data_IF_661626175264
#
_entry.id   IF_661626175264
#
_cell.length_a   1.000
_cell.length_b   1.000
_cell.length_c   1.000
_cell.angle_alpha   90.00
_cell.angle_beta   90.00
_cell.angle_gamma   90.00
#
_symmetry.space_group_name_H-M   'P 1'
#
loop_
_entity.id
_entity.type
_entity.pdbx_description
1 polymer ?
#
# COMPACT_ATOMS: atom_id res chain seq x y z
N UNK A 1 -21.02 -32.44 1.98
CA UNK A 1 -22.35 -32.77 1.38
C UNK A 1 -23.43 -31.25 1.94
N UNK A 2 -22.74 -30.48 2.34
CA UNK A 2 -23.15 -28.84 2.00
C UNK A 2 -23.10 -27.86 1.18
N UNK A 3 -21.89 -28.19 0.50
CA UNK A 3 -21.69 -26.90 -0.48
C UNK A 3 -22.27 -27.17 -1.56
N UNK A 4 -22.78 -27.77 -2.04
CA UNK A 4 -23.47 -27.94 -3.43
C UNK A 4 -24.98 -27.23 -3.68
N UNK A 5 -25.49 -26.80 -2.20
CA UNK A 5 -27.32 -26.55 -2.02
C UNK A 5 -27.06 -24.75 -2.13
N UNK A 6 -25.91 -23.55 -1.95
CA UNK A 6 -25.88 -22.42 -2.01
C UNK A 6 -25.97 -21.57 -3.06
N UNK A 7 -25.39 -22.59 -4.57
CA UNK A 7 -24.95 -22.03 -6.13
C UNK A 7 -26.56 -22.22 -6.92
N UNK A 8 -27.54 -23.26 -6.47
CA UNK A 8 -28.72 -23.07 -7.01
C UNK A 8 -29.73 -21.63 -7.09
N UNK A 9 -29.57 -21.22 -5.69
CA UNK A 9 -30.72 -20.11 -5.22
C UNK A 9 -30.78 -18.27 -6.10
N UNK A 10 -29.78 -18.16 -6.87
CA UNK A 10 -29.65 -16.77 -7.53
C UNK A 10 -29.38 -16.37 -8.75
N UNK A 11 -30.04 -18.16 -9.38
CA UNK A 11 -29.90 -17.58 -11.01
C UNK A 11 -31.67 -17.65 -11.44
N UNK A 12 -32.31 -17.92 -10.41
CA UNK A 12 -34.11 -18.51 -10.65
C UNK A 12 -34.87 -17.04 -10.73
N UNK A 13 -34.83 -15.63 -10.89
CA UNK A 13 -35.91 -14.64 -11.43
C UNK A 13 -35.75 -14.43 -12.63
N UNK A 14 -34.72 -14.88 -13.18
CA UNK A 14 -34.01 -14.15 -14.48
C UNK A 14 -34.87 -15.34 -15.86
N UNK A 15 -35.16 -16.35 -15.57
CA UNK A 15 -35.08 -17.71 -16.42
C UNK A 15 -36.46 -17.48 -17.01
N UNK A 16 -37.59 -16.53 -16.50
CA UNK A 16 -38.53 -16.70 -16.95
C UNK A 16 -39.31 -15.58 -17.83
N UNK A 17 -38.46 -14.68 -17.90
CA UNK A 17 -38.08 -13.90 -19.26
C UNK A 17 -37.50 -14.47 -21.01
N UNK A 18 -36.70 -15.09 -20.62
CA UNK A 18 -35.95 -15.25 -21.81
C UNK A 18 -36.61 -16.12 -22.92
N UNK A 19 -37.52 -16.75 -22.36
CA UNK A 19 -38.82 -17.46 -23.35
C UNK A 19 -39.32 -16.69 -24.65
N UNK A 20 -39.50 -15.25 -24.40
CA UNK A 20 -40.04 -14.21 -25.48
C UNK A 20 -38.71 -13.92 -26.68
N UNK A 21 -37.79 -14.02 -27.10
CA UNK A 21 -37.01 -12.82 -27.56
C UNK A 21 -36.65 -14.28 -28.67
N UNK A 22 -36.62 -13.59 -29.89
CA UNK A 22 -36.16 -14.51 -31.08
C UNK A 22 -35.30 -14.63 -31.50
N UNK A 23 -34.94 -16.39 -31.40
CA UNK A 23 -33.96 -16.45 -32.28
C UNK A 23 -32.86 -16.25 -32.99
N UNK A 24 -31.82 -15.62 -32.87
CA UNK A 24 -30.56 -15.02 -33.70
C UNK A 24 -29.50 -14.16 -33.01
N UNK A 25 -29.59 -13.70 -31.59
CA UNK A 25 -28.34 -13.23 -31.20
C UNK A 25 -28.09 -13.85 -30.40
N UNK A 26 -26.86 -14.04 -30.50
CA UNK A 26 -25.90 -14.96 -29.21
C UNK A 26 -25.50 -13.98 -28.39
N UNK A 27 -25.73 -13.60 -27.84
CA UNK A 27 -26.10 -12.06 -26.30
C UNK A 27 -24.93 -12.45 -25.78
N UNK A 28 -24.60 -13.59 -25.18
CA UNK A 28 -22.79 -14.49 -24.62
C UNK A 28 -22.01 -13.88 -25.34
N UNK A 29 -22.13 -14.60 -26.83
CA UNK A 29 -20.51 -14.43 -27.57
C UNK A 29 -20.22 -13.35 -28.03
N UNK A 30 -21.39 -12.17 -28.41
CA UNK A 30 -20.98 -10.77 -28.18
C UNK A 30 -20.60 -10.22 -27.44
N UNK A 31 -21.04 -10.17 -26.18
CA UNK A 31 -20.17 -9.44 -24.56
C UNK A 31 -19.26 -10.56 -24.50
N UNK A 32 -19.05 -11.40 -24.73
CA UNK A 32 -17.81 -12.12 -25.00
C UNK A 32 -16.50 -11.45 -25.70
N UNK A 33 -16.71 -10.72 -26.48
CA UNK A 33 -16.01 -10.41 -27.74
C UNK A 33 -15.79 -9.00 -27.90
N UNK A 34 -16.80 -8.06 -27.20
CA UNK A 34 -16.68 -6.81 -26.88
C UNK A 34 -15.96 -6.64 -25.81
N UNK A 35 -15.70 -7.97 -24.72
CA UNK A 35 -14.90 -7.41 -23.78
C UNK A 35 -13.48 -8.16 -23.87
N UNK A 36 -13.79 -8.92 -24.64
CA UNK A 36 -12.16 -9.66 -24.82
C UNK A 36 -11.54 -8.41 -25.62
N UNK A 37 -12.42 -7.59 -27.10
CA UNK A 37 -11.42 -6.45 -27.90
C UNK A 37 -11.17 -5.29 -26.96
N UNK A 38 -11.92 -4.98 -25.90
CA UNK A 38 -11.48 -4.18 -24.74
C UNK A 38 -10.19 -4.19 -24.02
N UNK A 39 -10.23 -5.52 -23.42
CA UNK A 39 -8.84 -6.14 -23.19
C UNK A 39 -8.09 -5.74 -23.75
N UNK A 40 -7.72 -6.48 -25.19
CA UNK A 40 -6.82 -6.22 -26.31
C UNK A 40 -6.49 -5.03 -26.61
N UNK A 41 -7.23 -3.82 -26.11
CA UNK A 41 -7.12 -2.25 -26.58
C UNK A 41 -6.36 -1.90 -25.29
N UNK A 42 -6.66 -2.44 -24.13
CA UNK A 42 -6.18 -1.71 -23.19
C UNK A 42 -4.97 -2.24 -22.68
N UNK A 43 -4.56 -3.47 -22.95
CA UNK A 43 -3.77 -4.83 -22.80
C UNK A 43 -2.42 -4.23 -23.83
N UNK A 44 -2.40 -3.88 -25.27
CA UNK A 44 -1.55 -2.93 -25.90
C UNK A 44 -0.91 -1.59 -25.14
N UNK A 45 -1.49 -1.02 -24.29
CA UNK A 45 -1.07 0.00 -23.60
C UNK A 45 -0.53 0.18 -22.25
N UNK A 46 -0.92 -0.91 -21.31
CA UNK A 46 -0.83 -1.14 -20.07
C UNK A 46 -0.66 -2.75 -20.13
N UNK A 47 0.55 -3.41 -19.78
CA UNK A 47 0.69 -4.98 -19.85
C UNK A 47 0.74 -5.48 -18.42
N UNK A 48 0.50 -4.68 -17.79
CA UNK A 48 0.68 -4.55 -16.27
C UNK A 48 -0.50 -4.67 -15.68
N UNK A 49 -1.37 -3.98 -16.09
CA UNK A 49 -2.91 -4.02 -15.40
C UNK A 49 -3.77 -4.55 -16.44
N UNK A 50 -3.79 -5.11 -17.90
CA UNK A 50 -4.60 -6.07 -18.26
C UNK A 50 -3.93 -7.22 -17.78
N UNK A 51 -2.69 -7.75 -17.44
CA UNK A 51 -2.57 -9.28 -16.93
C UNK A 51 -3.45 -9.06 -15.83
N UNK A 52 -3.88 -8.30 -15.07
CA UNK A 52 -4.24 -8.24 -13.26
C UNK A 52 -5.60 -8.39 -13.87
N UNK A 53 -6.04 -7.54 -15.01
CA UNK A 53 -7.59 -7.49 -15.21
C UNK A 53 -7.83 -8.79 -15.88
N UNK A 54 -7.39 -9.91 -16.40
CA UNK A 54 -7.45 -10.71 -16.85
C UNK A 54 -7.39 -12.03 -15.72
N UNK A 55 -6.40 -12.14 -14.87
CA UNK A 55 -6.15 -12.48 -13.68
C UNK A 55 -7.29 -12.22 -12.30
N UNK A 56 -7.78 -11.04 -12.22
CA UNK A 56 -8.86 -10.87 -10.66
C UNK A 56 -9.70 -10.07 -11.77
N UNK A 57 -10.24 -10.03 -13.32
CA UNK A 57 -11.64 -9.70 -13.41
C UNK A 57 -11.37 -8.32 -12.94
N UNK A 58 -12.02 -7.08 -13.59
CA UNK A 58 -12.71 -5.94 -13.88
C UNK A 58 -13.07 -5.35 -12.80
N UNK A 59 -14.23 -6.45 -11.92
CA UNK A 59 -15.11 -6.03 -10.35
C UNK A 59 -14.25 -5.82 -9.52
N UNK A 60 -13.24 -6.22 -8.91
CA UNK A 60 -12.17 -6.25 -8.22
C UNK A 60 -11.50 -5.44 -8.31
N UNK A 61 -10.86 -4.68 -9.48
CA UNK A 61 -9.67 -3.95 -9.26
C UNK A 61 -10.35 -2.49 -9.66
N UNK A 62 -12.06 -2.16 -10.08
CA UNK A 62 -12.16 -0.67 -10.06
C UNK A 62 -12.24 -0.02 -8.34
N UNK A 63 -13.05 -1.08 -7.62
CA UNK A 63 -12.86 -0.65 -6.27
C UNK A 63 -11.53 0.18 -5.68
N UNK A 64 -10.65 -1.31 -5.66
CA UNK A 64 -9.16 -0.41 -5.34
C UNK A 64 -8.63 0.24 -5.81
N UNK A 65 -8.40 0.33 -7.30
CA UNK A 65 -8.06 1.72 -8.07
C UNK A 65 -8.62 3.22 -7.49
N UNK A 66 -10.27 3.24 -7.38
CA UNK A 66 -10.92 4.07 -6.65
C UNK A 66 -10.63 4.51 -5.80
N UNK A 67 -10.24 3.11 -4.44
CA UNK A 67 -9.91 3.70 -3.07
C UNK A 67 -8.22 4.45 -3.22
N UNK A 68 -7.06 3.76 -4.09
CA UNK A 68 -6.06 4.80 -4.20
C UNK A 68 -6.12 5.76 -4.69
N UNK A 69 -6.54 6.84 -5.89
CA UNK A 69 -7.11 7.37 -6.49
C UNK A 69 -7.71 8.80 -5.04
N UNK A 70 -8.73 7.98 -4.38
CA UNK A 70 -9.56 8.38 -2.96
C UNK A 70 -8.23 9.00 -1.72
N UNK A 71 -7.00 7.77 -1.84
CA UNK A 71 -5.92 8.24 -0.62
C UNK A 71 -5.07 9.32 -1.11
N UNK A 72 -4.91 9.81 -2.41
CA UNK A 72 -4.26 10.73 -2.79
C UNK A 72 -3.92 11.93 -2.05
N UNK A 73 -4.96 12.61 -1.80
CA UNK A 73 -4.73 13.97 -0.97
C UNK A 73 -4.47 13.10 1.02
N UNK A 74 -4.74 12.13 1.03
CA UNK A 74 -4.54 11.60 2.52
C UNK A 74 -3.03 11.28 2.32
N UNK A 75 -1.97 11.16 1.44
CA UNK A 75 -0.74 10.76 1.55
C UNK A 75 -0.22 12.24 1.46
N UNK A 76 -0.52 12.90 0.40
CA UNK A 76 -0.31 14.53 0.65
C UNK A 76 0.04 15.33 1.57
N UNK A 77 -0.99 15.03 2.58
CA UNK A 77 -1.46 15.45 3.72
C UNK A 77 -0.28 14.25 4.74
N UNK A 78 -0.44 13.69 4.64
CA UNK A 78 0.94 12.70 5.54
C UNK A 78 1.83 13.07 5.39
N UNK A 79 2.65 13.38 4.31
CA UNK A 79 3.94 13.63 3.92
C UNK A 79 3.83 15.19 4.37
N UNK A 80 3.47 16.14 3.71
CA UNK A 80 3.86 17.70 3.94
C UNK A 80 3.32 17.87 5.30
N UNK A 81 2.31 17.32 5.98
CA UNK A 81 1.82 17.87 7.26
C UNK A 81 1.98 17.21 8.26
N UNK A 82 2.16 15.91 8.44
CA UNK A 82 2.80 15.22 9.44
C UNK A 82 4.41 14.65 9.17
N UNK A 83 4.69 14.48 8.14
CA UNK A 83 5.99 14.11 8.43
C UNK A 83 7.02 14.77 7.84
N UNK A 84 6.62 15.76 7.41
CA UNK A 84 7.77 17.02 7.01
C UNK A 84 7.74 18.11 7.81
N UNK A 85 6.43 18.90 8.37
CA UNK A 85 6.48 19.55 8.92
C UNK A 85 6.12 19.28 10.75
N UNK A 86 5.19 18.60 10.83
CA UNK A 86 5.05 18.38 12.37
C UNK A 86 6.46 16.97 12.98
N UNK A 87 7.10 16.29 12.53
CA UNK A 87 8.08 15.41 12.36
C UNK A 87 9.46 16.11 12.64
N UNK A 88 9.58 15.79 11.03
CA UNK A 88 10.94 16.51 10.38
C UNK A 88 11.25 17.70 11.23
N UNK A 89 10.48 18.57 11.08
CA UNK A 89 10.83 20.05 11.56
C UNK A 89 10.76 20.22 12.85
N UNK A 90 9.42 19.82 13.39
CA UNK A 90 8.98 20.13 14.80
C UNK A 90 9.47 19.55 15.62
N UNK A 91 9.46 18.20 15.74
CA UNK A 91 9.17 16.67 16.83
C UNK A 91 11.03 16.81 16.39
N UNK A 92 11.65 16.23 15.66
CA UNK A 92 13.19 16.10 15.29
C UNK A 92 14.16 17.19 15.99
N UNK A 93 13.52 19.16 16.00
CA UNK A 93 14.08 19.90 16.67
C UNK A 93 13.59 19.36 17.99
N UNK A 94 12.48 19.18 18.38
CA UNK A 94 12.49 19.22 19.77
C UNK A 94 13.24 18.02 20.25
N UNK A 95 13.36 17.26 20.12
CA UNK A 95 13.90 15.78 20.38
C UNK A 95 15.76 15.73 20.34
N UNK A 96 16.18 16.88 19.54
CA UNK A 96 17.65 16.39 18.72
C UNK A 96 17.90 15.11 18.06
N UNK A 97 16.84 15.19 17.22
CA UNK A 97 16.90 13.82 16.61
C UNK A 97 17.32 14.27 15.12
N UNK A 98 18.33 13.22 14.17
CA UNK A 98 18.53 13.79 12.63
C UNK A 98 17.33 13.63 12.04
N UNK A 99 17.36 14.61 11.22
CA UNK A 99 16.06 15.28 10.26
C UNK A 99 16.23 13.54 9.04
N UNK A 100 15.15 13.25 8.75
CA UNK A 100 15.04 12.31 7.25
C UNK A 100 15.04 12.91 6.01
N UNK A 101 15.93 12.39 5.21
CA UNK A 101 16.24 13.07 3.55
C UNK A 101 15.29 12.54 3.06
N UNK A 102 14.50 12.80 2.62
CA UNK A 102 13.10 12.03 1.80
C UNK A 102 13.75 11.31 0.52
N UNK A 103 14.60 12.11 0.01
CA UNK A 103 15.33 12.18 -1.45
C UNK A 103 16.23 10.44 -1.29
N UNK A 104 15.96 10.08 -0.26
CA UNK A 104 17.11 8.21 0.01
C UNK A 104 15.32 7.64 -0.11
N UNK A 105 14.55 8.18 -0.12
CA UNK A 105 13.55 6.86 0.55
C UNK A 105 12.58 6.76 -0.89
N UNK A 106 12.38 8.20 -1.62
CA UNK A 106 10.99 8.41 -2.43
C UNK A 106 12.19 8.17 -3.49
N UNK A 107 11.96 7.09 -4.44
CA UNK A 107 12.72 6.57 -5.35
C UNK A 107 11.39 6.14 -6.85
N UNK A 108 11.37 7.51 -7.52
CA UNK A 108 10.57 7.73 -8.41
C UNK A 108 11.23 7.78 -10.18
N UNK A 109 11.32 6.36 -10.92
CA UNK A 109 12.29 6.50 -11.89
C UNK A 109 11.75 5.27 -12.87
N UNK A 110 10.78 4.27 -12.51
CA UNK A 110 9.80 3.25 -13.24
C UNK A 110 9.23 3.98 -14.12
N UNK A 111 8.71 5.20 -13.92
CA UNK A 111 7.93 5.95 -14.91
C UNK A 111 8.48 6.34 -16.19
N UNK A 112 9.65 5.35 -16.59
CA UNK A 112 10.84 6.24 -17.55
C UNK A 112 10.72 4.70 -18.56
N UNK A 113 9.98 3.18 -17.83
CA UNK A 113 10.01 2.68 -18.34
C UNK A 113 9.48 2.65 -20.33
N UNK A 114 9.67 1.80 -21.30
CA UNK A 114 9.34 2.03 -22.27
C UNK A 114 8.25 1.02 -22.35
N UNK A 115 7.41 1.26 -22.94
CA UNK A 115 5.64 0.73 -23.24
C UNK A 115 4.89 1.01 -22.17
N UNK A 116 4.96 1.82 -21.32
CA UNK A 116 3.79 2.71 -20.40
C UNK A 116 2.73 3.21 -20.73
N UNK A 117 2.25 3.35 -20.46
CA UNK A 117 0.93 4.56 -20.97
C UNK A 117 1.18 5.70 -19.91
N UNK A 118 0.41 7.03 -19.75
CA UNK A 118 0.86 7.25 -19.21
C UNK A 118 -0.53 7.14 -17.71
N UNK A 119 -1.38 6.42 -17.97
CA UNK A 119 -2.12 6.05 -16.03
C UNK A 119 -0.70 4.83 -15.62
N UNK A 120 -0.38 4.04 -16.49
CA UNK A 120 0.57 2.93 -16.08
C UNK A 120 1.68 3.48 -15.24
N UNK A 121 2.64 4.83 -15.72
CA UNK A 121 3.42 5.84 -15.50
C UNK A 121 2.93 7.03 -14.14
N UNK A 122 1.87 7.34 -13.99
CA UNK A 122 1.06 7.17 -12.82
C UNK A 122 1.22 6.51 -11.87
N UNK A 123 0.53 5.38 -12.13
CA UNK A 123 0.57 4.46 -11.02
C UNK A 123 1.94 3.86 -10.35
N UNK A 124 2.84 3.76 -11.54
CA UNK A 124 4.52 3.42 -10.81
C UNK A 124 5.12 5.14 -10.07
N UNK A 125 4.77 6.31 -10.45
CA UNK A 125 5.23 7.27 -9.57
C UNK A 125 4.25 7.30 -8.02
N UNK A 126 3.05 6.57 -7.81
CA UNK A 126 2.57 7.03 -7.00
C UNK A 126 2.62 5.88 -6.06
N UNK A 127 3.11 4.53 -6.33
CA UNK A 127 3.55 3.59 -5.83
C UNK A 127 4.95 3.32 -4.95
N UNK A 128 5.92 4.18 -5.65
CA UNK A 128 7.09 4.86 -5.27
C UNK A 128 6.95 6.14 -4.44
N UNK A 129 6.13 6.61 -4.65
CA UNK A 129 5.50 8.04 -3.87
C UNK A 129 5.27 7.33 -2.11
N UNK A 130 3.93 6.43 -2.36
CA UNK A 130 3.52 5.96 -1.04
C UNK A 130 4.92 4.81 -0.26
N UNK A 131 4.96 4.47 -1.12
CA UNK A 131 6.29 3.23 0.12
C UNK A 131 7.20 4.12 0.37
N UNK A 132 8.16 5.24 -0.05
CA UNK A 132 9.54 6.01 -0.03
C UNK A 132 8.35 6.62 1.31
N UNK A 133 7.22 7.28 1.67
CA UNK A 133 6.83 7.54 2.87
C UNK A 133 6.69 7.38 3.70
N UNK A 134 6.09 5.97 3.41
CA UNK A 134 5.64 4.76 4.78
C UNK A 134 7.46 4.00 5.09
N UNK A 135 8.50 4.15 4.59
CA UNK A 135 10.14 3.72 5.10
C UNK A 135 10.39 4.54 5.71
N UNK A 136 10.40 5.87 4.58
CA UNK A 136 10.99 7.74 5.29
C UNK A 136 10.49 7.49 7.14
N UNK A 137 8.78 7.41 7.11
CA UNK A 137 8.14 7.75 8.00
C UNK A 137 8.79 6.56 9.28
N UNK A 138 8.54 5.50 9.18
CA UNK A 138 9.32 4.15 9.57
C UNK A 138 10.75 4.34 10.51
N UNK A 139 11.65 4.65 9.65
CA UNK A 139 12.89 5.48 10.20
C UNK A 139 12.82 6.21 10.78
N UNK A 140 12.18 7.42 10.73
CA UNK A 140 12.01 8.73 11.32
C UNK A 140 11.23 8.29 12.96
N UNK A 141 10.19 7.58 12.87
CA UNK A 141 9.93 6.79 14.06
C UNK A 141 10.74 5.93 15.24
N UNK A 142 12.07 5.38 14.41
CA UNK A 142 12.76 4.59 15.10
C UNK A 142 13.81 5.32 15.54
N UNK A 143 14.56 6.66 14.52
CA UNK A 143 14.93 7.45 15.62
C UNK A 143 14.53 8.23 16.43
N UNK A 144 13.13 8.47 16.40
CA UNK A 144 12.28 9.15 17.89
C UNK A 144 12.36 8.07 19.08
N UNK A 145 12.02 6.54 18.72
CA UNK A 145 12.03 5.64 19.89
C UNK A 145 13.13 5.47 20.45
N UNK A 146 14.61 5.69 20.21
CA UNK A 146 15.59 5.67 20.69
C UNK A 146 15.88 6.69 21.42
N UNK A 147 15.13 7.91 21.47
CA UNK A 147 15.73 9.02 22.49
C UNK A 147 15.14 8.23 23.90
N UNK A 148 16.32 8.60 24.87
CA UNK A 148 15.75 8.26 26.29
C UNK A 148 16.24 9.06 26.85
N UNK A 149 14.67 9.95 27.67
CA UNK A 149 15.23 11.14 28.61
C UNK A 149 15.81 10.35 30.02
N UNK A 150 16.70 11.91 30.92
CA UNK A 150 17.12 11.32 32.18
C UNK A 150 15.57 10.63 33.38
N UNK A 151 15.75 9.71 34.00
CA UNK A 151 14.12 9.63 34.98
C UNK A 151 14.11 10.51 35.58
N UNK A 152 12.82 10.85 35.35
CA UNK A 152 12.30 12.05 35.73
C UNK A 152 12.06 13.45 35.36
N UNK A 153 13.21 13.53 34.31
CA UNK A 153 12.64 14.76 32.91
C UNK A 153 11.62 14.74 32.50
N UNK A 154 10.59 15.72 32.84
CA UNK A 154 9.34 16.15 32.08
C UNK A 154 9.53 17.02 31.42
N UNK A 155 9.48 16.98 30.07
CA UNK A 155 9.34 17.91 29.25
C UNK A 155 8.20 19.37 29.34
N UNK A 156 8.72 20.38 29.46
CA UNK A 156 7.58 21.48 29.40
C UNK A 156 6.42 21.16 28.37
N UNK A 157 4.95 22.05 29.17
CA UNK A 157 3.76 21.66 28.73
C UNK A 157 3.63 21.76 27.57
N UNK A 158 4.39 22.98 26.54
CA UNK A 158 4.14 23.27 25.02
C UNK A 158 5.07 22.15 24.63
N UNK A 159 6.31 21.53 24.43
CA UNK A 159 6.47 20.11 23.94
C UNK A 159 5.60 19.34 24.00
N UNK A 160 5.33 19.01 24.82
CA UNK A 160 3.82 17.26 25.33
C UNK A 160 2.64 17.73 24.76
N UNK A 161 2.28 19.12 24.50
CA UNK A 161 1.04 19.70 23.55
C UNK A 161 1.41 18.79 22.14
N UNK A 162 2.80 19.94 21.90
CA UNK A 162 3.38 19.76 20.92
C UNK A 162 3.65 18.09 20.06
N UNK A 163 3.93 16.93 20.91
CA UNK A 163 4.22 16.26 20.50
C UNK A 163 2.94 15.29 20.47
N UNK A 164 2.05 15.23 21.30
CA UNK A 164 0.67 14.46 21.67
C UNK A 164 -0.02 14.71 20.32
N UNK A 165 -0.41 16.10 20.02
CA UNK A 165 -0.92 16.57 18.65
C UNK A 165 -0.15 16.49 17.52
N UNK A 166 0.90 16.53 17.44
CA UNK A 166 1.41 15.86 16.05
C UNK A 166 0.90 14.44 15.93
N UNK A 167 1.29 13.37 17.14
CA UNK A 167 0.78 12.18 16.93
C UNK A 167 -0.57 11.45 17.14
N UNK A 168 -1.27 12.79 17.26
CA UNK A 168 -2.96 12.24 17.33
C UNK A 168 -3.02 12.52 15.56
N UNK A 169 -2.53 14.12 15.62
CA UNK A 169 -2.78 14.10 13.46
C UNK A 169 -2.37 13.07 12.83
N UNK A 170 -1.39 12.69 13.09
CA UNK A 170 -0.49 11.54 12.11
C UNK A 170 -1.12 10.06 12.39
N UNK A 171 -1.56 9.49 13.99
CA UNK A 171 -1.93 8.67 14.24
C UNK A 171 -3.41 8.72 13.31
N UNK A 172 -3.96 9.12 13.37
CA UNK A 172 -5.53 9.95 12.54
C UNK A 172 -5.37 9.54 11.31
N UNK A 173 -4.48 10.23 10.61
CA UNK A 173 -4.33 9.87 8.74
C UNK A 173 -3.70 8.89 8.49
N UNK A 174 -3.20 8.54 9.23
CA UNK A 174 -2.75 6.44 9.40
C UNK A 174 -4.05 5.89 9.31
N UNK A 175 -4.46 5.97 10.17
CA UNK A 175 -5.56 5.24 10.45
C UNK A 175 -6.83 5.37 9.86
N UNK A 176 -7.10 6.37 8.97
CA UNK A 176 -7.63 6.07 8.07
C UNK A 176 -7.00 5.63 6.36
N UNK A 177 -5.81 6.07 6.39
CA UNK A 177 -5.65 5.00 5.25
C UNK A 177 -5.42 3.87 4.81
N UNK A 178 -4.80 2.76 6.82
CA UNK A 178 -5.01 1.61 7.20
C UNK A 178 -6.20 0.99 6.83
N UNK A 179 -7.55 1.93 7.15
CA UNK A 179 -8.28 1.45 7.19
C UNK A 179 -9.07 1.07 5.62
N UNK A 180 -8.83 2.14 4.79
CA UNK A 180 -9.30 2.03 3.76
C UNK A 180 -8.62 1.07 2.70
N UNK A 181 -7.08 0.90 3.19
CA UNK A 181 -6.29 -0.27 2.32
C UNK A 181 -7.16 -1.48 3.17
N UNK A 182 -7.23 -1.72 4.12
CA UNK A 182 -7.80 -3.08 4.98
C UNK A 182 -8.99 -3.11 4.32
N UNK A 183 -9.83 -2.76 4.36
CA UNK A 183 -11.22 -3.05 3.89
C UNK A 183 -11.54 -2.64 2.30
N UNK A 184 -10.98 -1.96 1.81
CA UNK A 184 -11.48 -1.74 0.17
C UNK A 184 -10.39 -2.46 -0.54
N UNK A 185 -9.39 -2.09 -0.24
CA UNK A 185 -7.78 -2.86 -1.41
C UNK A 185 -7.62 -4.16 -0.90
N UNK A 186 -7.13 -4.56 0.14
CA UNK A 186 -6.70 -6.03 0.51
C UNK A 186 -8.14 -6.50 0.18
N UNK A 187 -9.31 -6.35 0.57
CA UNK A 187 -10.19 -7.17 0.27
C UNK A 187 -10.83 -7.67 -1.38
N UNK A 188 -10.16 -6.54 -2.09
CA UNK A 188 -10.66 -6.45 -3.62
C UNK A 188 -9.58 -7.26 -4.56
N UNK A 189 -8.40 -6.93 -3.69
CA UNK A 189 -7.15 -7.81 -4.52
C UNK A 189 -6.47 -9.02 -3.95
N UNK A 190 -7.11 -9.38 -2.96
CA UNK A 190 -6.48 -10.63 -1.90
C UNK A 190 -5.24 -10.35 -1.33
N UNK A 191 -5.28 -9.48 -0.29
CA UNK A 191 -3.90 -9.14 0.17
C UNK A 191 -4.03 -9.83 1.60
N UNK A 192 -2.63 -10.12 1.84
CA UNK A 192 -2.52 -10.94 3.21
C UNK A 192 -2.73 -9.80 4.08
N UNK A 193 -3.40 -9.41 5.13
CA UNK A 193 -3.76 -8.46 6.05
C UNK A 193 -2.88 -8.87 7.52
N UNK A 194 -2.31 -8.28 7.87
CA UNK A 194 -1.60 -7.76 9.09
C UNK A 194 -2.04 -7.23 10.18
N UNK A 195 -2.27 -7.98 11.22
CA UNK A 195 -3.12 -7.45 12.13
C UNK A 195 -2.60 -6.62 13.50
N UNK A 196 -3.45 -5.79 13.84
CA UNK A 196 -2.70 -4.79 14.70
C UNK A 196 -1.55 -5.35 15.82
N UNK A 197 -2.24 -6.62 16.55
CA UNK A 197 -1.56 -7.80 17.51
C UNK A 197 -0.19 -7.77 16.83
N UNK A 198 -0.47 -8.29 15.96
CA UNK A 198 1.00 -9.21 14.99
C UNK A 198 2.20 -7.68 15.10
N UNK A 199 1.72 -6.67 14.50
CA UNK A 199 2.32 -5.15 14.40
C UNK A 199 3.47 -5.18 15.80
N UNK A 200 2.43 -5.56 16.95
CA UNK A 200 3.08 -5.33 17.89
C UNK A 200 3.87 -6.37 18.63
N UNK A 201 3.63 -7.56 18.50
CA UNK A 201 4.46 -9.39 18.35
C UNK A 201 5.86 -8.50 17.98
N UNK A 202 5.80 -8.30 16.35
CA UNK A 202 7.16 -7.64 15.57
C UNK A 202 8.23 -6.63 16.57
N UNK A 203 7.29 -5.77 17.00
CA UNK A 203 7.90 -4.42 17.75
C UNK A 203 8.55 -5.13 19.36
N UNK A 204 7.86 -6.35 19.63
CA UNK A 204 7.97 -6.42 21.05
C UNK A 204 9.04 -7.09 20.97
N UNK A 205 9.59 -8.08 20.17
CA UNK A 205 10.54 -8.82 19.12
C UNK A 205 11.61 -7.91 19.43
N UNK A 206 11.47 -6.95 18.82
CA UNK A 206 12.83 -5.98 18.37
C UNK A 206 12.86 -5.06 19.10
N UNK A 207 12.23 -5.01 20.66
CA UNK A 207 12.33 -3.72 21.28
C UNK A 207 11.88 -2.46 21.50
N UNK A 208 11.07 -2.57 20.46
CA UNK A 208 11.00 -1.13 19.83
C UNK A 208 10.15 0.20 21.13
N UNK A 209 10.67 1.12 20.98
CA UNK A 209 10.02 2.07 21.94
C UNK A 209 10.37 1.83 23.57
N UNK A 210 10.88 0.75 23.77
CA UNK A 210 11.30 0.56 25.55
C UNK A 210 12.48 1.67 25.90
N UNK A 211 13.07 2.34 25.22
CA UNK A 211 14.19 3.54 25.70
C UNK A 211 13.23 4.66 25.45
N UNK A 212 11.89 5.08 25.25
CA UNK A 212 11.33 6.01 24.97
C UNK A 212 10.52 6.49 26.31
N UNK A 213 11.10 7.83 26.95
CA UNK A 213 10.71 7.37 28.75
C UNK A 213 10.40 9.16 28.49
N UNK A 214 10.48 10.06 27.45
CA UNK A 214 10.34 11.67 27.60
C UNK A 214 8.60 12.10 27.48
N UNK A 215 7.84 11.54 27.45
CA UNK A 215 6.39 12.07 27.44
C UNK A 215 5.53 11.05 28.06
N UNK A 216 6.18 9.64 28.98
CA UNK A 216 5.85 8.87 29.45
C UNK A 216 4.73 8.01 29.02
N UNK A 217 4.92 7.28 29.47
CA UNK A 217 3.62 5.58 29.40
C UNK A 217 2.41 6.55 28.27
N UNK A 218 1.84 7.33 28.33
CA UNK A 218 1.39 8.04 27.05
C UNK A 218 1.82 8.27 25.76
N UNK A 219 3.03 8.96 25.74
CA UNK A 219 4.11 8.82 24.92
C UNK A 219 4.42 7.89 24.07
N UNK A 220 5.00 6.80 25.16
CA UNK A 220 5.20 5.13 24.66
C UNK A 220 4.43 4.64 23.67
N UNK A 221 3.17 4.74 24.82
CA UNK A 221 1.77 3.93 23.75
C UNK A 221 2.05 4.87 22.35
N UNK A 222 1.68 6.29 22.37
CA UNK A 222 1.03 6.85 20.71
C UNK A 222 2.15 7.03 20.02
N UNK A 223 3.78 6.21 20.37
CA UNK A 223 4.18 6.37 19.41
C UNK A 223 4.88 4.54 18.75
N UNK A 224 4.35 3.90 19.86
CA UNK A 224 4.26 2.41 19.45
C UNK A 224 2.96 2.25 18.70
N UNK A 225 1.94 2.77 18.62
CA UNK A 225 0.49 2.59 17.92
C UNK A 225 0.59 3.41 16.62
N UNK A 226 1.60 4.17 16.57
CA UNK A 226 2.49 4.95 15.07
C UNK A 226 2.87 3.90 14.28
N UNK A 227 3.93 3.65 14.79
CA UNK A 227 4.86 2.11 14.63
C UNK A 227 3.99 1.14 13.97
N UNK A 228 3.26 0.89 14.62
CA UNK A 228 2.17 -0.44 14.34
C UNK A 228 1.26 -0.04 12.82
N UNK A 229 0.82 1.20 12.98
CA UNK A 229 0.17 1.40 11.65
C UNK A 229 0.98 1.58 10.63
N UNK A 230 2.32 2.14 10.74
CA UNK A 230 3.33 2.03 9.42
C UNK A 230 3.79 0.33 9.19
N UNK A 231 3.86 -0.71 10.10
CA UNK A 231 3.87 -1.57 10.10
C UNK A 231 3.22 -2.57 8.86
N UNK A 232 1.91 -2.42 9.76
CA UNK A 232 0.38 -2.45 8.98
C UNK A 232 0.67 -2.03 7.29
N UNK A 233 0.77 -0.52 7.18
CA UNK A 233 0.66 -0.06 6.00
C UNK A 233 1.76 -0.60 5.07
N UNK A 234 2.97 -0.60 5.58
CA UNK A 234 4.33 -0.90 4.58
C UNK A 234 3.73 -2.79 4.15
N UNK A 235 3.20 -3.40 5.07
CA UNK A 235 2.79 -4.80 4.68
C UNK A 235 1.59 -5.17 3.63
N UNK A 236 0.92 -3.88 3.44
CA UNK A 236 0.03 -3.60 2.27
C UNK A 236 0.88 -3.40 0.81
N UNK A 237 1.53 -2.17 1.35
CA UNK A 237 2.21 -1.43 -0.22
C UNK A 237 2.86 -2.18 -0.42
N UNK A 238 3.92 -3.38 0.33
CA UNK A 238 5.06 -4.09 -0.56
C UNK A 238 4.18 -5.28 -1.41
N UNK A 239 2.95 -6.13 -0.86
CA UNK A 239 2.13 -6.72 -1.79
C UNK A 239 1.69 -5.57 -2.52
N UNK A 240 1.48 -4.73 -2.59
CA UNK A 240 0.75 -3.62 -4.45
C UNK A 240 1.72 -3.79 -5.19
N UNK A 241 3.20 -3.18 -4.48
CA UNK A 241 4.24 -3.05 -5.27
C UNK A 241 4.88 -4.34 -6.01
N UNK A 242 4.78 -5.34 -5.34
CA UNK A 242 5.09 -6.39 -5.55
C UNK A 242 3.88 -7.41 -7.19
N UNK A 243 2.89 -6.88 -6.95
CA UNK A 243 1.74 -6.73 -7.95
C UNK A 243 1.86 -6.59 -9.12
N UNK A 244 2.31 -4.86 -8.79
CA UNK A 244 1.97 -3.94 -9.80
C UNK A 244 3.02 -3.23 -10.37
N UNK A 245 4.50 -3.09 -9.86
CA UNK A 245 4.91 -2.34 -9.91
C UNK A 245 6.72 -3.19 -9.67
N UNK A 246 6.75 -4.64 -9.91
CA UNK A 246 8.09 -5.34 -9.15
C UNK A 246 9.20 -5.35 -10.20
N UNK A 247 9.64 -4.17 -10.51
CA UNK A 247 10.77 -3.92 -11.52
C UNK A 247 11.82 -3.32 -10.45
N UNK A 248 13.14 -3.61 -10.57
CA UNK A 248 14.31 -3.04 -9.92
C UNK A 248 14.63 -1.52 -9.85
N UNK A 249 14.82 -0.60 -9.19
CA UNK A 249 15.21 0.97 -9.64
C UNK A 249 16.28 1.01 -10.08
N UNK A 250 16.67 2.50 -10.77
CA UNK A 250 17.97 2.41 -11.04
C UNK A 250 18.83 2.50 -10.04
N UNK A 251 19.84 2.32 -9.74
CA UNK A 251 21.47 2.30 -9.05
C UNK A 251 21.45 4.22 -8.83
N UNK A 252 21.36 4.31 -7.39
CA UNK A 252 21.28 5.53 -6.95
C UNK A 252 21.74 5.92 -5.47
N UNK A 253 22.85 6.50 -5.49
CA UNK A 253 23.57 6.87 -4.67
C UNK A 253 22.91 7.43 -3.02
N UNK A 254 23.17 6.56 -2.38
CA UNK A 254 22.01 6.80 -1.22
C UNK A 254 20.33 6.82 -1.14
N UNK A 255 20.18 5.76 -2.02
CA UNK A 255 19.01 5.13 -2.11
C UNK A 255 18.88 4.42 -1.13
N UNK A 256 17.90 3.85 -0.17
CA UNK A 256 17.36 3.05 0.65
C UNK A 256 16.64 2.18 0.06
N UNK A 257 16.45 0.81 0.03
CA UNK A 257 15.43 -0.23 -1.03
C UNK A 257 14.98 -1.12 0.25
N UNK A 258 13.44 -0.92 0.52
CA UNK A 258 13.03 -2.35 1.01
C UNK A 258 13.64 -3.62 1.24
N UNK A 259 13.26 -4.77 1.79
CA UNK A 259 13.70 -6.00 1.78
C UNK A 259 12.86 -6.35 0.74
N UNK A 260 12.23 -6.76 0.75
CA UNK A 260 11.05 -7.34 -0.65
C UNK A 260 11.56 -6.84 -2.18
N UNK A 261 12.11 -5.76 -2.07
CA UNK A 261 13.05 -5.20 -3.87
C UNK A 261 13.85 -6.50 -4.13
N UNK A 262 14.48 -7.46 -3.05
CA UNK A 262 15.38 -8.42 -3.77
C UNK A 262 14.56 -9.78 -4.45
N UNK A 263 13.60 -9.42 -4.86
CA UNK A 263 12.05 -10.31 -5.16
C UNK A 263 11.95 -10.05 -6.67
N UNK A 264 12.66 -8.35 -6.62
CA UNK A 264 11.92 -7.42 -8.14
C UNK A 264 12.96 -8.20 -9.29
N UNK A 265 12.06 -7.74 -10.68
CA UNK A 265 12.73 -8.25 -11.79
C UNK A 265 13.52 -7.44 -12.36
N UNK A 266 14.10 -7.31 -13.03
CA UNK A 266 15.55 -6.86 -13.80
C UNK A 266 14.63 -6.24 -14.94
N UNK A 267 14.92 -4.19 -15.60
CA UNK A 267 14.32 -4.12 -16.15
C UNK A 267 14.20 -4.51 -17.46
N UNK A 268 15.32 -5.39 -18.38
CA UNK A 268 15.37 -6.22 -19.29
C UNK A 268 14.37 -7.53 -19.76
N UNK A 269 13.80 -7.54 -18.41
CA UNK A 269 13.43 -9.34 -18.35
C UNK A 269 11.25 -8.82 -18.42
N UNK A 270 11.54 -7.65 -18.73
CA UNK A 270 9.74 -7.33 -19.10
C UNK A 270 8.97 -8.50 -19.40
N UNK A 271 9.27 -9.31 -19.97
CA UNK A 271 8.30 -10.73 -20.53
C UNK A 271 8.22 -11.36 -19.69
N UNK A 272 9.35 -12.39 -18.74
CA UNK A 272 9.41 -12.83 -17.79
C UNK A 272 8.32 -12.03 -16.57
N UNK A 273 8.38 -11.17 -16.08
CA UNK A 273 7.75 -10.48 -15.53
C UNK A 273 6.31 -10.24 -15.96
N UNK A 274 5.95 -10.23 -17.10
CA UNK A 274 4.52 -10.48 -17.29
C UNK A 274 3.76 -11.95 -17.24
N UNK A 275 4.84 -12.46 -17.55
CA UNK A 275 4.51 -14.16 -17.36
C UNK A 275 3.95 -14.42 -16.09
N UNK A 276 4.90 -13.90 -14.85
CA UNK A 276 4.96 -14.41 -13.28
C UNK A 276 3.69 -13.56 -13.34
N UNK A 277 3.38 -12.19 -13.62
CA UNK A 277 2.11 -11.63 -13.06
C UNK A 277 0.89 -11.94 -13.21
N UNK A 278 0.76 -12.68 -14.48
CA UNK A 278 -0.11 -13.66 -15.22
C UNK A 278 -0.12 -14.95 -14.66
N UNK A 279 0.76 -15.56 -14.32
CA UNK A 279 0.25 -16.38 -13.50
C UNK A 279 0.62 -16.54 -12.12
N UNK A 280 1.07 -16.04 -11.55
CA UNK A 280 1.12 -16.00 -9.76
C UNK A 280 0.54 -14.82 -9.02
N UNK A 281 0.64 -14.05 -10.07
CA UNK A 281 0.20 -12.51 -9.53
C UNK A 281 0.98 -11.39 -8.52
N UNK A 282 1.96 -12.25 -8.07
CA UNK A 282 3.13 -11.77 -7.58
C UNK A 282 4.57 -11.91 -7.61
N UNK A 283 5.39 -11.26 -7.64
CA UNK A 283 6.65 -11.58 -7.35
C UNK A 283 7.06 -12.15 -5.74
N UNK A 284 6.58 -11.56 -5.32
CA UNK A 284 6.39 -11.68 -3.39
C UNK A 284 6.32 -12.99 -3.56
N UNK A 285 7.03 -13.91 -2.17
CA UNK A 285 6.15 -15.48 -2.06
C UNK A 285 5.35 -15.09 -1.38
N UNK A 286 4.71 -14.16 -0.99
CA UNK A 286 3.57 -14.00 -0.07
C UNK A 286 2.03 -13.61 -1.66
N UNK A 287 2.00 -14.62 -2.01
CA UNK A 287 0.63 -15.09 -3.29
C UNK A 287 -0.67 -14.41 -2.96
N UNK A 288 -1.32 -13.83 -3.38
CA UNK A 288 -2.62 -13.26 -3.42
C UNK A 288 -3.70 -13.83 -3.02
N UNK A 289 -4.62 -14.08 -1.84
CA UNK A 289 -5.68 -14.55 -1.85
C UNK A 289 -7.18 -14.35 -1.83
N UNK A 290 -7.82 -15.25 -2.82
CA UNK A 290 -9.12 -14.81 -3.45
C UNK A 290 -10.12 -15.66 -2.86
#
# INVERSE_FOLDING_TARGET
MFANIIIHTWLFPFACALHMLPAGINLKQEVYGVHQRLIDLIGKRNPIFAGNIERVGLLRIIPAALAMYLLIPFFIFLHVVCLMLLYNTMICLLLGVEQVKLRNYIIIDRHKLTGLSYTGRFHCIYCGYANGICVAFGVLLTQISSVSGHEGEKRGLLPSITYFAAAFLTAMSMSIIVLMYNVVIATALGLHRLGMSQAYDKMDEGGFGNGFTIFGRAGYLSLRYQQALILVLANILEQIESQWCPIKHLDREGAVYPEHHKFFVERCELCELKRILSCEGSVSPRKPKY
#
